data_IF_132200222672
#
_entry.id   IF_132200222672
#
_cell.length_a   1.000
_cell.length_b   1.000
_cell.length_c   1.000
_cell.angle_alpha   90.00
_cell.angle_beta   90.00
_cell.angle_gamma   90.00
#
_symmetry.space_group_name_H-M   'P 1'
#
loop_
_entity.id
_entity.type
_entity.pdbx_description
1 polymer ?
#
# COMPACT_ATOMS: atom_id res chain seq x y z
N UNK A 1 14.95 26.71 -17.44
CA UNK A 1 14.75 25.74 -18.61
C UNK A 1 14.53 24.28 -18.22
N UNK A 2 15.47 23.38 -18.17
CA UNK A 2 16.02 22.18 -18.00
C UNK A 2 15.53 21.57 -16.20
N UNK A 3 15.70 22.62 -15.42
CA UNK A 3 15.54 22.52 -13.75
C UNK A 3 13.77 22.83 -14.06
N UNK A 4 13.51 23.75 -14.45
CA UNK A 4 12.10 24.14 -14.33
C UNK A 4 11.06 23.23 -14.71
N UNK A 5 11.28 22.55 -15.78
CA UNK A 5 10.81 21.28 -16.57
C UNK A 5 10.85 19.93 -15.24
N UNK A 6 12.53 19.63 -14.53
CA UNK A 6 11.96 18.56 -13.63
C UNK A 6 11.58 19.22 -12.44
N UNK A 7 11.82 20.11 -12.17
CA UNK A 7 11.02 20.10 -10.53
C UNK A 7 9.21 20.37 -10.91
N UNK A 8 8.76 20.66 -12.30
CA UNK A 8 7.27 20.34 -12.90
C UNK A 8 6.89 18.92 -13.06
N UNK A 9 7.55 18.04 -13.66
CA UNK A 9 8.13 16.74 -13.70
C UNK A 9 7.86 16.24 -11.82
N UNK A 10 8.53 16.27 -11.46
CA UNK A 10 7.97 16.13 -10.03
C UNK A 10 7.59 16.41 -9.06
N UNK A 11 6.74 17.92 -9.61
CA UNK A 11 4.95 18.06 -8.97
C UNK A 11 4.32 17.32 -9.46
N UNK A 12 4.28 17.13 -10.95
CA UNK A 12 2.76 15.74 -11.35
C UNK A 12 3.28 14.44 -10.89
N UNK A 13 4.62 13.83 -10.52
CA UNK A 13 4.53 12.71 -10.08
C UNK A 13 4.04 12.66 -8.34
N UNK A 14 4.54 13.71 -7.99
CA UNK A 14 4.10 13.79 -6.28
C UNK A 14 2.44 13.87 -6.28
N UNK A 15 1.84 14.23 -7.04
CA UNK A 15 0.67 14.60 -6.99
C UNK A 15 -0.44 12.91 -7.36
N UNK A 16 0.41 12.29 -8.48
CA UNK A 16 0.09 11.22 -8.78
C UNK A 16 0.44 9.90 -7.86
N UNK A 17 1.15 10.25 -7.31
CA UNK A 17 2.26 9.07 -5.64
C UNK A 17 0.49 9.37 -4.80
N UNK A 18 0.24 10.98 -4.53
CA UNK A 18 -1.03 10.91 -3.93
C UNK A 18 -2.23 10.32 -4.21
N UNK A 19 -2.27 10.16 -5.36
CA UNK A 19 -3.93 9.60 -6.15
C UNK A 19 -3.58 8.36 -5.69
N UNK A 20 -2.47 7.42 -6.47
CA UNK A 20 -2.08 6.37 -6.03
C UNK A 20 -2.33 5.70 -4.63
N UNK A 21 -2.03 6.14 -3.76
CA UNK A 21 -1.71 6.40 -2.58
C UNK A 21 -3.43 6.35 -2.27
N UNK A 22 -4.54 7.29 -1.92
CA UNK A 22 -5.74 7.29 -2.04
C UNK A 22 -6.31 5.36 -2.10
N UNK A 23 -6.18 5.59 -3.92
CA UNK A 23 -6.55 4.65 -4.31
C UNK A 23 -6.20 3.14 -3.51
N UNK A 24 -4.69 3.14 -2.73
CA UNK A 24 -4.34 2.02 -2.11
C UNK A 24 -4.57 1.80 -0.66
N UNK A 25 -4.71 3.06 0.34
CA UNK A 25 -4.89 2.87 1.64
C UNK A 25 -6.43 2.79 1.78
N UNK A 26 -7.36 3.62 0.94
CA UNK A 26 -8.77 3.34 1.68
C UNK A 26 -9.42 1.98 1.49
N UNK A 27 -9.23 1.14 0.52
CA UNK A 27 -9.41 -0.70 0.22
C UNK A 27 -8.92 -1.09 1.60
N UNK A 28 -7.64 -0.87 2.07
CA UNK A 28 -6.88 -1.84 3.02
C UNK A 28 -7.46 -1.10 4.49
N UNK A 29 -7.53 -0.12 4.26
CA UNK A 29 -8.51 0.42 6.02
C UNK A 29 -9.91 -0.43 5.59
N UNK A 30 -10.82 0.07 4.68
CA UNK A 30 -12.37 -0.86 4.81
C UNK A 30 -12.30 -2.61 4.63
N UNK A 31 -11.34 -3.15 4.55
CA UNK A 31 -11.40 -4.42 4.31
C UNK A 31 -10.39 -4.83 5.71
N UNK A 32 -9.64 -3.78 6.44
CA UNK A 32 -9.40 -3.87 8.07
C UNK A 32 -10.29 -4.33 8.92
N UNK A 33 -10.95 -3.24 8.68
CA UNK A 33 -12.47 -3.22 9.36
C UNK A 33 -13.55 -4.62 9.21
N UNK A 34 -13.89 -4.36 7.82
CA UNK A 34 -14.81 -5.59 7.48
C UNK A 34 -14.27 -6.86 8.27
N UNK A 35 -12.87 -7.47 8.45
CA UNK A 35 -12.63 -8.29 8.94
C UNK A 35 -12.40 -8.13 10.69
N UNK A 36 -13.01 -7.32 11.11
CA UNK A 36 -13.35 -7.27 12.81
C UNK A 36 -11.98 -6.68 13.19
N UNK A 37 -11.32 -5.92 12.55
CA UNK A 37 -9.34 -5.88 12.96
C UNK A 37 -8.57 -6.88 12.79
N UNK A 38 -8.95 -7.99 11.94
CA UNK A 38 -8.11 -8.85 11.63
C UNK A 38 -7.42 -8.54 10.36
N UNK A 39 -6.04 -9.07 10.15
CA UNK A 39 -5.19 -8.79 9.29
C UNK A 39 -5.37 -9.99 8.06
N UNK A 40 -5.90 -9.70 6.75
CA UNK A 40 -5.87 -10.74 5.74
C UNK A 40 -4.87 -11.00 4.93
N UNK A 41 -3.58 -10.53 5.35
CA UNK A 41 -1.61 -10.45 4.79
C UNK A 41 -1.93 -11.84 5.51
N UNK A 42 -0.94 -12.83 4.84
CA UNK A 42 -0.92 -13.72 5.63
C UNK A 42 -1.57 -15.04 6.62
N UNK A 43 -3.00 -14.49 5.92
CA UNK A 43 -4.11 -16.10 6.55
C UNK A 43 -4.43 -17.03 6.15
N UNK A 44 -4.42 -17.79 6.65
CA UNK A 44 -4.28 -19.56 6.16
C UNK A 44 -5.75 -20.24 6.52
N UNK A 45 -6.36 -20.64 5.39
CA UNK A 45 -8.02 -21.25 5.81
C UNK A 45 -7.93 -22.30 4.50
N UNK A 46 -8.94 -22.85 4.80
CA UNK A 46 -9.39 -24.32 3.85
C UNK A 46 -10.57 -24.39 3.22
N UNK A 47 -10.96 -24.98 1.90
CA UNK A 47 -12.16 -24.93 2.00
C UNK A 47 -12.47 -26.47 2.47
N UNK A 48 -13.95 -26.32 3.11
CA UNK A 48 -14.38 -27.13 3.80
C UNK A 48 -15.74 -27.73 3.10
N UNK A 49 -15.59 -29.24 2.68
CA UNK A 49 -16.99 -29.72 2.12
C UNK A 49 -18.26 -29.94 3.00
N UNK A 50 -19.29 -29.58 3.38
CA UNK A 50 -20.07 -29.97 4.32
C UNK A 50 -21.19 -31.04 3.47
N UNK A 51 -21.47 -31.84 4.00
CA UNK A 51 -21.84 -33.37 3.73
C UNK A 51 -22.26 -33.37 2.15
N UNK A 52 -22.26 -34.07 0.76
CA UNK A 52 -22.72 -34.52 -0.10
C UNK A 52 -24.32 -33.87 -0.60
N UNK A 53 -25.37 -33.91 0.81
CA UNK A 53 -26.54 -33.34 -0.23
C UNK A 53 -26.44 -31.61 -0.85
N UNK A 54 -25.98 -30.77 -0.06
CA UNK A 54 -26.37 -29.22 -0.07
C UNK A 54 -24.66 -28.81 -0.66
N UNK A 55 -24.28 -28.45 -1.76
CA UNK A 55 -22.92 -28.15 -2.44
C UNK A 55 -23.12 -26.06 -1.90
N UNK A 56 -22.46 -26.47 -0.21
CA UNK A 56 -22.42 -25.25 -0.02
C UNK A 56 -21.05 -25.49 0.67
N UNK A 57 -19.97 -25.42 -0.07
CA UNK A 57 -18.74 -25.28 -0.11
C UNK A 57 -18.37 -23.57 1.32
N UNK A 58 -17.95 -23.96 2.30
CA UNK A 58 -17.86 -23.11 3.20
C UNK A 58 -15.93 -23.31 3.20
N UNK A 59 -15.43 -21.99 3.25
CA UNK A 59 -14.01 -21.61 3.33
C UNK A 59 -13.76 -21.37 4.90
N UNK A 60 -13.12 -21.46 6.15
CA UNK A 60 -12.88 -21.37 6.94
C UNK A 60 -11.30 -21.13 7.14
N UNK A 61 -11.42 -19.89 7.86
CA UNK A 61 -10.33 -19.04 8.28
C UNK A 61 -9.52 -19.77 9.19
N UNK A 62 -8.30 -20.48 9.45
CA UNK A 62 -7.95 -21.16 10.86
C UNK A 62 -6.67 -20.39 10.96
N UNK A 63 -6.50 -19.19 10.69
CA UNK A 63 -5.39 -18.74 11.27
C UNK A 63 -4.96 -17.02 10.49
N UNK A 64 -4.89 -16.38 10.95
CA UNK A 64 -5.40 -14.79 11.23
C UNK A 64 -3.84 -14.58 10.90
N UNK A 65 -3.65 -13.54 10.17
CA UNK A 65 -2.12 -12.84 9.81
C UNK A 65 -1.92 -12.35 10.93
N UNK A 66 -0.61 -12.07 11.36
CA UNK A 66 -0.12 -10.75 12.40
C UNK A 66 -0.61 -9.89 12.27
N UNK A 67 -1.50 -8.93 13.11
CA UNK A 67 -1.87 -7.72 13.03
C UNK A 67 -0.94 -6.26 12.79
N UNK A 68 0.47 -6.68 13.02
CA UNK A 68 1.47 -5.89 12.89
C UNK A 68 1.81 -5.48 11.50
N UNK A 69 1.43 -6.62 10.43
CA UNK A 69 1.32 -6.48 8.91
C UNK A 69 0.78 -5.41 8.71
N UNK A 70 -0.55 -5.53 8.68
CA UNK A 70 -1.44 -4.94 8.52
C UNK A 70 -1.49 -2.88 8.63
N UNK A 71 -1.26 -2.96 10.12
CA UNK A 71 -1.13 -1.71 10.68
C UNK A 71 0.28 -1.13 10.05
N UNK A 72 1.21 -1.93 9.57
CA UNK A 72 2.52 -1.22 9.23
C UNK A 72 2.00 -0.92 7.52
N UNK A 73 1.92 -2.08 7.08
CA UNK A 73 1.33 -1.50 5.75
C UNK A 73 0.36 0.35 5.45
N UNK A 74 -0.61 0.18 6.65
CA UNK A 74 -1.81 0.86 6.43
C UNK A 74 -0.74 2.43 6.89
N UNK A 75 -0.10 2.55 8.20
CA UNK A 75 0.98 2.84 8.64
C UNK A 75 1.76 4.17 7.64
N UNK A 76 2.61 2.93 6.27
CA UNK A 76 3.42 3.68 5.67
C UNK A 76 2.45 4.13 4.53
N UNK A 77 1.48 3.40 4.14
CA UNK A 77 0.17 3.97 3.17
C UNK A 77 0.15 5.51 3.79
N UNK A 78 -0.86 5.93 4.77
CA UNK A 78 -0.63 7.03 5.71
C UNK A 78 0.65 8.40 5.64
N UNK A 79 1.45 7.48 5.73
CA UNK A 79 3.04 8.75 5.89
C UNK A 79 2.98 8.79 4.46
N UNK A 80 3.20 7.85 3.65
CA UNK A 80 3.12 8.18 1.88
C UNK A 80 2.16 9.32 1.41
N UNK A 81 1.41 9.59 1.92
CA UNK A 81 -0.12 9.77 1.70
C UNK A 81 0.04 11.62 2.12
N UNK A 82 0.63 11.53 3.60
CA UNK A 82 0.99 12.48 3.89
C UNK A 82 2.61 13.37 3.44
N UNK A 83 3.71 12.89 2.92
CA UNK A 83 4.33 12.93 2.27
C UNK A 83 4.35 13.68 0.99
N UNK A 84 3.87 12.96 0.14
CA UNK A 84 3.32 13.42 -0.95
C UNK A 84 2.62 14.59 -0.84
N UNK A 85 1.68 14.77 -0.43
CA UNK A 85 1.04 16.33 0.20
C UNK A 85 2.28 16.94 0.22
N UNK A 86 2.60 17.03 1.31
CA UNK A 86 3.72 18.19 1.75
C UNK A 86 4.23 18.57 0.64
N UNK A 87 4.99 17.52 -0.06
CA UNK A 87 6.42 17.32 -1.29
C UNK A 87 5.52 18.39 -2.57
N UNK A 88 4.43 17.89 -2.81
CA UNK A 88 3.79 18.66 -3.79
C UNK A 88 3.73 19.98 -3.69
N UNK A 89 2.86 20.48 -1.90
CA UNK A 89 2.68 21.94 -1.92
C UNK A 89 4.10 22.98 -1.62
N UNK A 90 5.17 21.63 -1.31
CA UNK A 90 6.59 22.61 -1.20
C UNK A 90 7.06 22.86 -2.80
N UNK A 91 6.90 21.96 -3.51
CA UNK A 91 7.44 22.17 -4.67
C UNK A 91 6.71 23.04 -5.61
N UNK A 92 5.00 23.23 -5.35
CA UNK A 92 3.88 24.31 -6.16
C UNK A 92 4.91 25.90 -5.97
N UNK A 93 4.68 26.20 -4.42
CA UNK A 93 5.16 26.94 -3.79
C UNK A 93 6.52 27.39 -4.40
N UNK A 94 7.51 26.72 -4.55
CA UNK A 94 8.89 27.11 -5.47
C UNK A 94 8.48 27.79 -6.32
N UNK A 95 7.74 26.71 -7.40
CA UNK A 95 7.42 27.34 -8.42
C UNK A 95 6.97 28.39 -8.87
N UNK A 96 6.33 28.98 -8.06
CA UNK A 96 5.17 30.34 -7.64
C UNK A 96 5.95 31.36 -7.13
N UNK A 97 6.86 30.85 -6.34
CA UNK A 97 7.75 32.20 -5.08
C UNK A 97 9.37 32.35 -5.73
N UNK A 98 10.08 31.28 -6.75
CA UNK A 98 11.11 31.76 -6.81
C UNK A 98 12.00 30.72 -5.67
N UNK A 99 13.06 30.29 -5.75
CA UNK A 99 13.74 29.13 -5.44
C UNK A 99 15.10 29.61 -4.32
N UNK A 100 14.47 29.01 -3.06
CA UNK A 100 15.92 29.80 -2.18
C UNK A 100 16.26 28.31 -1.79
N UNK A 101 16.68 27.39 -1.91
CA UNK A 101 16.97 25.88 -1.53
C UNK A 101 18.55 25.99 -0.93
N UNK A 102 18.43 25.82 0.61
CA UNK A 102 19.74 25.68 1.28
C UNK A 102 20.06 24.40 0.74
N UNK A 103 21.03 23.97 0.89
CA UNK A 103 22.12 22.69 0.78
C UNK A 103 21.20 21.97 1.90
N UNK A 104 20.96 22.15 3.25
CA UNK A 104 20.69 21.31 3.96
C UNK A 104 19.22 21.19 3.77
N UNK A 105 18.44 21.95 3.03
CA UNK A 105 17.34 21.35 2.94
C UNK A 105 17.11 20.18 1.36
N UNK A 106 17.91 20.12 0.77
CA UNK A 106 18.12 19.56 -0.25
C UNK A 106 18.88 18.08 0.30
N UNK A 107 19.88 18.36 1.38
CA UNK A 107 20.39 16.88 1.75
C UNK A 107 18.86 16.27 2.76
N UNK A 108 17.78 16.96 3.42
CA UNK A 108 17.07 16.16 4.22
C UNK A 108 16.12 16.09 3.18
N UNK A 109 15.46 16.52 2.00
CA UNK A 109 14.72 15.44 1.18
C UNK A 109 15.22 14.51 0.35
N UNK A 110 16.33 14.65 0.18
CA UNK A 110 16.99 13.11 -0.27
C UNK A 110 17.09 12.30 1.00
N UNK A 111 17.69 12.44 2.21
CA UNK A 111 17.34 11.72 2.54
C UNK A 111 15.72 10.56 3.05
N UNK A 112 14.62 12.08 3.66
CA UNK A 112 13.57 12.08 3.38
C UNK A 112 12.70 10.96 2.33
N UNK A 113 12.99 11.20 1.03
CA UNK A 113 12.61 10.47 0.28
C UNK A 113 12.84 8.76 -0.04
N UNK A 114 14.54 9.14 0.28
CA UNK A 114 15.25 7.50 0.39
C UNK A 114 14.84 6.53 1.29
N UNK A 115 14.09 7.14 2.37
CA UNK A 115 13.25 6.38 3.59
C UNK A 115 12.22 5.88 2.85
N UNK A 116 11.60 7.04 2.36
CA UNK A 116 10.08 6.69 2.09
C UNK A 116 10.37 5.58 1.01
N UNK A 117 11.47 5.61 -0.51
CA UNK A 117 11.44 4.58 -1.45
C UNK A 117 11.86 3.10 -0.38
N UNK A 118 12.45 3.33 0.68
CA UNK A 118 12.74 2.33 1.34
C UNK A 118 11.72 1.23 1.73
N UNK A 119 10.65 2.02 2.70
CA UNK A 119 9.84 1.61 3.53
C UNK A 119 8.45 1.52 2.40
N UNK A 120 8.10 2.22 1.42
CA UNK A 120 7.52 1.65 0.30
C UNK A 120 7.72 0.69 -0.64
N UNK A 121 9.17 0.15 -0.92
CA UNK A 121 9.71 -1.27 -1.30
C UNK A 121 9.23 -2.05 -0.06
N UNK A 122 9.32 -2.10 1.24
CA UNK A 122 9.36 -3.26 1.95
C UNK A 122 7.39 -3.63 2.30
N UNK A 123 6.72 -2.26 2.18
CA UNK A 123 5.38 -2.40 2.00
C UNK A 123 4.81 -3.10 0.46
N UNK A 124 5.59 -2.71 -0.32
CA UNK A 124 4.99 -3.75 -1.18
C UNK A 124 5.06 -4.98 -1.45
N UNK A 125 6.38 -5.45 -0.83
CA UNK A 125 6.88 -6.95 -0.35
C UNK A 125 5.85 -7.35 0.09
N UNK A 126 5.41 -6.89 1.11
CA UNK A 126 4.55 -7.89 2.35
C UNK A 126 3.14 -7.44 1.68
N UNK A 127 2.30 -6.85 0.63
CA UNK A 127 1.68 -6.78 0.09
C UNK A 127 1.37 -7.61 -0.68
N UNK A 128 2.17 -7.94 -1.72
CA UNK A 128 2.61 -9.29 -2.83
C UNK A 128 2.84 -10.14 -2.37
N UNK A 129 3.67 -10.36 -1.26
CA UNK A 129 3.66 -11.81 -0.66
C UNK A 129 2.21 -12.20 0.40
N UNK A 130 2.02 -11.26 1.02
CA UNK A 130 0.74 -11.58 1.38
C UNK A 130 -0.49 -12.16 1.22
N UNK A 131 -0.85 -11.02 -0.09
CA UNK A 131 -2.17 -11.30 -0.70
C UNK A 131 -1.72 -12.89 -1.80
N UNK A 132 -0.48 -12.91 -2.42
CA UNK A 132 -0.53 -14.38 -2.98
C UNK A 132 -0.43 -15.76 -2.38
N UNK A 133 -0.37 -15.64 -1.03
CA UNK A 133 -0.66 -16.56 -0.08
C UNK A 133 -2.12 -16.93 0.18
N UNK A 134 -2.80 -15.86 0.44
CA UNK A 134 -4.10 -15.48 0.56
C UNK A 134 -4.97 -16.32 -0.44
N UNK A 135 -4.61 -15.36 -2.26
CA UNK A 135 -4.62 -16.42 -3.30
C UNK A 135 -4.29 -17.68 -3.40
N UNK A 136 -3.59 -18.50 -3.00
CA UNK A 136 -3.18 -19.57 -3.46
C UNK A 136 -3.93 -20.56 -1.86
N UNK A 137 -4.40 -19.88 -0.46
CA UNK A 137 -5.57 -20.72 0.19
C UNK A 137 -6.61 -20.31 -0.21
N UNK A 138 -7.08 -19.40 -1.16
CA UNK A 138 -8.52 -19.30 -2.14
C UNK A 138 -8.48 -20.36 -2.29
N UNK A 139 -7.47 -20.41 -3.86
CA UNK A 139 -7.69 -21.32 -5.39
C UNK A 139 -7.23 -23.04 -5.36
N UNK A 140 -7.07 -23.31 -4.03
CA UNK A 140 -6.33 -24.13 -3.63
C UNK A 140 -5.03 -24.57 -4.74
N UNK A 141 -4.23 -23.19 -4.77
CA UNK A 141 -3.30 -23.50 -5.87
C UNK A 141 -3.80 -23.82 -7.41
N UNK A 142 -4.85 -23.31 -7.43
CA UNK A 142 -5.50 -23.09 -8.60
C UNK A 142 -5.97 -24.55 -8.98
N UNK A 143 -6.63 -25.53 -7.95
CA UNK A 143 -7.39 -26.83 -8.22
C UNK A 143 -8.66 -26.74 -7.77
N UNK A 144 -9.07 -25.75 -7.45
CA UNK A 144 -10.65 -24.74 -7.42
C UNK A 144 -11.15 -24.98 -9.03
N UNK A 145 -12.50 -25.55 -9.56
CA UNK A 145 -12.44 -24.86 -10.79
C UNK A 145 -13.35 -23.61 -10.57
N UNK A 146 -12.54 -22.76 -11.68
CA UNK A 146 -13.52 -21.57 -11.85
C UNK A 146 -14.66 -22.23 -12.66
N UNK A 147 -16.04 -21.93 -11.83
CA UNK A 147 -17.37 -21.68 -12.27
C UNK A 147 -17.72 -20.76 -13.41
#
# INVERSE_FOLDING_TARGET
>A
MALDNLIFAQCILYFLSFVFGFIAVVPLSENTEDFGGKCLLFTRGMWQNENITVSKQRFIVEEWGPESSCSFITFVGIASLILSAVQAWRLLFFLCKGHDDSIFNAFLNLLISSLAVFTVFLSSTIVSVGFNMWCDSITEGGTMPSR
#
